data_IF_454112299961
#
_entry.id   IF_454112299961
#
_cell.length_a   1.000
_cell.length_b   1.000
_cell.length_c   1.000
_cell.angle_alpha   90.00
_cell.angle_beta   90.00
_cell.angle_gamma   90.00
#
_symmetry.space_group_name_H-M   'P 1'
#
loop_
_entity.id
_entity.type
_entity.pdbx_description
1 polymer ?
#
# COMPACT_ATOMS: atom_id res chain seq x y z
N UNK A 1 -30.64 -18.48 21.05
CA UNK A 1 -31.35 -19.30 20.42
C UNK A 1 -31.53 -20.43 21.14
N UNK A 2 -33.25 -20.65 21.47
CA UNK A 2 -33.81 -21.15 22.74
C UNK A 2 -33.80 -23.02 21.97
N UNK A 3 -33.57 -23.37 21.16
CA UNK A 3 -33.39 -24.80 20.80
C UNK A 3 -32.11 -25.43 20.67
N UNK A 4 -31.08 -24.71 20.68
CA UNK A 4 -29.06 -25.04 20.78
C UNK A 4 -28.91 -25.77 21.86
N UNK A 5 -29.29 -25.12 23.36
CA UNK A 5 -29.01 -26.07 24.55
C UNK A 5 -29.46 -27.56 24.46
N UNK A 6 -31.09 -27.93 24.60
CA UNK A 6 -31.49 -29.16 24.12
C UNK A 6 -30.93 -29.84 23.26
N UNK A 7 -30.65 -29.66 21.94
CA UNK A 7 -30.56 -30.07 20.54
C UNK A 7 -28.28 -30.94 21.43
N UNK A 8 -27.92 -30.28 21.88
CA UNK A 8 -26.56 -29.99 22.44
C UNK A 8 -26.52 -31.21 23.31
N UNK A 9 -27.52 -31.56 24.33
CA UNK A 9 -27.76 -32.33 25.61
C UNK A 9 -28.05 -33.54 24.96
N UNK A 10 -28.99 -33.60 23.54
CA UNK A 10 -29.04 -35.02 23.10
C UNK A 10 -28.02 -35.36 22.30
N UNK A 11 -27.51 -34.59 22.06
CA UNK A 11 -25.79 -35.16 21.22
C UNK A 11 -24.84 -35.21 21.93
N UNK A 12 -25.00 -34.91 23.03
CA UNK A 12 -23.67 -35.22 24.20
C UNK A 12 -22.23 -33.84 23.95
N UNK A 13 -22.97 -32.72 22.90
CA UNK A 13 -21.89 -31.80 22.54
C UNK A 13 -21.96 -30.53 24.28
N UNK A 14 -21.10 -30.27 24.46
CA UNK A 14 -20.44 -28.48 24.94
C UNK A 14 -21.03 -27.80 24.35
N UNK A 15 -22.07 -26.90 25.11
CA UNK A 15 -22.87 -26.02 24.55
C UNK A 15 -22.29 -24.68 25.08
N UNK A 16 -22.06 -23.35 24.75
CA UNK A 16 -21.61 -22.52 25.22
C UNK A 16 -22.24 -20.90 24.19
N UNK A 17 -22.69 -20.29 24.87
CA UNK A 17 -23.79 -18.81 24.31
C UNK A 17 -22.66 -17.59 24.37
N UNK A 18 -22.24 -17.59 22.79
CA UNK A 18 -21.59 -16.45 22.98
C UNK A 18 -22.52 -15.08 23.30
N UNK A 19 -21.31 -14.42 24.14
CA UNK A 19 -22.33 -13.16 24.70
C UNK A 19 -23.45 -12.45 23.43
N UNK A 20 -22.49 -11.67 22.48
CA UNK A 20 -23.26 -11.13 21.78
C UNK A 20 -23.43 -11.57 20.47
N UNK A 21 -24.08 -12.70 20.20
CA UNK A 21 -24.49 -13.74 19.01
C UNK A 21 -25.11 -12.88 18.03
N UNK A 22 -25.92 -11.70 18.35
CA UNK A 22 -26.45 -11.10 17.71
C UNK A 22 -25.58 -10.26 16.56
N UNK A 23 -24.34 -10.02 16.83
CA UNK A 23 -23.77 -9.09 15.62
C UNK A 23 -23.01 -10.36 15.17
N UNK A 24 -22.54 -11.24 15.23
CA UNK A 24 -21.57 -12.41 14.77
C UNK A 24 -22.07 -12.70 13.29
N UNK A 25 -22.53 -12.31 12.68
CA UNK A 25 -23.05 -12.14 11.12
C UNK A 25 -23.01 -11.03 10.76
N UNK A 26 -22.58 -10.13 11.09
CA UNK A 26 -22.21 -8.56 11.25
C UNK A 26 -20.69 -8.34 11.07
N UNK A 27 -20.16 -8.82 11.75
CA UNK A 27 -19.08 -8.96 12.19
C UNK A 27 -17.96 -9.76 10.79
N UNK A 28 -18.59 -11.36 10.64
CA UNK A 28 -18.09 -12.28 9.62
C UNK A 28 -18.37 -11.36 8.54
N UNK A 29 -19.35 -10.48 8.00
CA UNK A 29 -19.64 -9.64 6.46
C UNK A 29 -18.55 -8.81 6.58
N UNK A 30 -18.28 -7.61 7.59
CA UNK A 30 -17.44 -7.32 8.06
C UNK A 30 -15.78 -7.70 7.69
N UNK A 31 -15.85 -8.64 8.27
CA UNK A 31 -13.99 -9.26 8.16
C UNK A 31 -13.81 -9.85 7.38
N UNK A 32 -14.81 -10.22 6.37
CA UNK A 32 -14.62 -10.92 4.63
C UNK A 32 -13.90 -10.64 4.03
N UNK A 33 -12.90 -10.97 3.56
CA UNK A 33 -11.73 -10.71 2.50
C UNK A 33 -12.88 -10.62 1.36
N UNK A 34 -12.59 -9.43 0.54
CA UNK A 34 -12.85 -9.42 -1.44
C UNK A 34 -11.78 -10.25 -2.01
N UNK A 35 -12.72 -10.60 -2.55
CA UNK A 35 -12.04 -11.90 -3.86
C UNK A 35 -12.46 -11.41 -5.10
N UNK A 36 -11.99 -11.15 -6.52
CA UNK A 36 -12.33 -10.86 -7.67
C UNK A 36 -11.66 -11.65 -8.50
N UNK A 37 -12.18 -12.06 -9.50
CA UNK A 37 -11.53 -12.96 -10.71
C UNK A 37 -11.90 -12.16 -11.97
N UNK A 38 -10.82 -12.10 -13.00
CA UNK A 38 -11.20 -11.87 -14.54
C UNK A 38 -10.63 -12.72 -15.14
N UNK A 39 -11.26 -13.53 -15.95
CA UNK A 39 -10.90 -14.13 -17.05
C UNK A 39 -10.51 -13.33 -18.59
N UNK A 40 -9.46 -13.70 -19.24
CA UNK A 40 -8.94 -12.77 -20.35
C UNK A 40 -8.68 -13.74 -21.13
N UNK A 41 -9.02 -13.98 -22.70
CA UNK A 41 -8.51 -14.23 -23.98
C UNK A 41 -6.78 -13.77 -24.05
N UNK A 42 -6.16 -14.51 -24.02
CA UNK A 42 -4.88 -14.20 -24.37
C UNK A 42 -4.09 -15.08 -25.12
N UNK A 43 -4.02 -15.12 -26.74
CA UNK A 43 -3.60 -16.05 -27.44
C UNK A 43 -2.09 -16.00 -27.22
N UNK A 44 -1.71 -14.63 -27.09
CA UNK A 44 0.11 -14.35 -26.70
C UNK A 44 0.11 -14.00 -25.75
N UNK A 45 0.54 -14.57 -24.47
CA UNK A 45 0.82 -13.95 -23.20
C UNK A 45 1.83 -13.10 -23.37
N UNK A 46 2.06 -12.07 -23.00
CA UNK A 46 3.05 -10.86 -22.61
C UNK A 46 3.01 -10.22 -21.44
N UNK A 47 4.21 -10.15 -20.82
CA UNK A 47 4.53 -8.87 -19.34
C UNK A 47 3.72 -7.98 -19.67
N UNK A 48 3.20 -7.32 -20.11
CA UNK A 48 3.04 -5.78 -20.38
C UNK A 48 0.96 -6.13 -20.80
N UNK A 49 0.91 -7.47 -21.22
CA UNK A 49 -0.75 -7.81 -21.23
C UNK A 49 -1.09 -8.24 -20.11
N UNK A 50 -0.16 -8.84 -19.64
CA UNK A 50 -0.53 -9.72 -18.15
C UNK A 50 -0.86 -8.66 -17.40
N UNK A 51 0.47 -7.77 -17.40
CA UNK A 51 0.51 -6.59 -15.88
C UNK A 51 -0.91 -5.58 -16.26
N UNK A 52 -1.34 -4.99 -17.50
CA UNK A 52 -2.52 -4.46 -17.56
C UNK A 52 -3.85 -5.26 -16.78
N UNK A 53 -4.12 -6.75 -16.82
CA UNK A 53 -4.60 -7.97 -15.96
C UNK A 53 -4.56 -7.28 -14.94
N UNK A 54 -3.48 -7.17 -14.47
CA UNK A 54 -3.21 -7.07 -12.50
C UNK A 54 -3.56 -5.84 -12.34
N UNK A 55 -3.22 -4.98 -13.03
CA UNK A 55 -3.21 -3.32 -12.32
C UNK A 55 -5.18 -3.30 -12.53
N UNK A 56 -6.03 -4.05 -13.28
CA UNK A 56 -7.09 -3.82 -13.82
C UNK A 56 -7.77 -4.25 -12.41
N UNK A 57 -7.89 -5.92 -12.28
CA UNK A 57 -7.89 -6.42 -11.17
C UNK A 57 -7.74 -5.71 -9.53
N UNK A 58 -6.79 -5.13 -9.39
CA UNK A 58 -6.05 -4.61 -8.31
C UNK A 58 -6.83 -3.24 -8.26
N UNK A 59 -7.15 -2.49 -9.06
CA UNK A 59 -8.10 -1.40 -9.29
C UNK A 59 -9.51 -1.59 -8.88
N UNK A 60 -9.59 -3.07 -9.58
CA UNK A 60 -11.48 -3.19 -9.07
C UNK A 60 -11.51 -3.28 -7.50
N UNK A 61 -10.53 -4.34 -6.89
CA UNK A 61 -10.60 -4.47 -5.35
C UNK A 61 -10.59 -3.22 -3.92
N UNK A 62 -9.37 -2.55 -5.14
CA UNK A 62 -9.21 -1.18 -4.41
C UNK A 62 -10.54 0.00 -4.13
N UNK A 63 -11.26 -0.08 -5.47
CA UNK A 63 -12.39 0.45 -5.36
C UNK A 63 -13.55 0.07 -4.66
N UNK A 64 -13.65 -1.39 -4.71
CA UNK A 64 -14.56 -2.38 -3.41
C UNK A 64 -13.81 -1.74 -2.25
N UNK A 65 -13.06 -1.14 -1.59
CA UNK A 65 -12.62 -0.85 -0.86
C UNK A 65 -11.48 -1.96 0.08
N UNK A 66 -10.79 -2.91 -0.25
CA UNK A 66 -9.51 -3.32 -0.13
C UNK A 66 -8.39 -2.37 0.13
N UNK A 67 -8.02 -2.82 1.02
CA UNK A 67 -6.40 -2.40 1.07
C UNK A 67 -5.30 -2.80 0.19
N UNK A 68 -5.34 -1.89 -0.59
CA UNK A 68 -4.11 -1.90 -1.63
C UNK A 68 -2.85 -2.79 -1.21
N UNK A 69 -1.63 -2.85 -0.36
CA UNK A 69 -1.30 -3.43 0.27
C UNK A 69 -1.82 -4.92 0.66
N UNK A 70 -3.21 -4.99 0.93
CA UNK A 70 -3.56 -6.29 1.37
C UNK A 70 -3.61 -7.03 -0.26
N UNK A 71 -3.76 -7.26 -1.07
CA UNK A 71 -3.94 -7.38 -2.15
C UNK A 71 -2.93 -8.32 -3.15
N UNK A 72 -3.17 -9.88 -3.03
CA UNK A 72 -2.34 -10.51 -3.35
C UNK A 72 -3.09 -11.36 -4.48
N UNK A 73 -2.64 -11.30 -5.50
CA UNK A 73 -2.93 -11.56 -7.28
C UNK A 73 -2.33 -12.77 -7.80
N UNK A 74 -3.19 -13.78 -7.91
CA UNK A 74 -3.16 -15.00 -8.66
C UNK A 74 -3.30 -15.31 -9.91
N UNK A 75 -2.20 -15.79 -11.15
CA UNK A 75 -2.43 -16.04 -12.49
C UNK A 75 -2.02 -17.56 -12.63
N UNK A 76 -3.52 -18.08 -13.82
CA UNK A 76 -3.19 -19.18 -14.35
C UNK A 76 -3.43 -19.12 -15.67
N UNK A 77 -2.90 -19.55 -16.83
CA UNK A 77 -3.08 -19.68 -18.30
C UNK A 77 -3.74 -21.03 -18.78
N UNK A 78 -4.61 -20.98 -19.04
CA UNK A 78 -5.29 -21.92 -19.79
C UNK A 78 -5.33 -22.08 -21.22
N UNK A 79 -3.96 -23.01 -21.13
CA UNK A 79 -3.76 -22.96 -22.76
C UNK A 79 -4.48 -23.74 -23.93
N UNK A 80 -5.29 -25.01 -23.06
CA UNK A 80 -6.47 -25.33 -24.20
C UNK A 80 -7.32 -24.17 -24.33
N UNK A 81 -7.57 -23.38 -23.97
CA UNK A 81 -8.76 -21.86 -24.01
C UNK A 81 -8.15 -21.19 -24.35
N UNK A 82 -7.17 -20.79 -24.80
CA UNK A 82 -6.09 -19.60 -24.74
C UNK A 82 -6.16 -18.48 -23.54
N UNK A 83 -6.78 -18.41 -22.53
CA UNK A 83 -7.32 -17.97 -21.65
C UNK A 83 -6.24 -17.48 -20.23
N UNK A 84 -5.93 -16.19 -19.91
CA UNK A 84 -5.43 -15.99 -18.65
C UNK A 84 -6.61 -15.47 -17.63
N UNK A 85 -6.76 -16.74 -16.86
CA UNK A 85 -7.18 -16.20 -15.40
C UNK A 85 -6.40 -15.80 -14.39
N UNK A 86 -6.92 -14.58 -13.67
CA UNK A 86 -6.48 -13.64 -13.12
C UNK A 86 -7.44 -13.98 -11.45
N UNK A 87 -6.78 -14.33 -10.77
CA UNK A 87 -7.72 -14.04 -9.23
C UNK A 87 -7.10 -13.16 -7.67
N UNK A 88 -7.62 -12.30 -7.47
CA UNK A 88 -6.97 -10.86 -6.75
C UNK A 88 -8.08 -11.21 -5.28
N UNK A 89 -7.35 -11.39 -4.20
CA UNK A 89 -7.76 -11.44 -3.03
C UNK A 89 -7.48 -10.27 -1.87
N UNK A 90 -8.24 -9.64 -1.38
CA UNK A 90 -7.60 -8.29 -0.58
C UNK A 90 -8.70 -8.23 0.88
N UNK A 91 -7.93 -7.83 1.61
CA UNK A 91 -8.87 -7.24 2.98
C UNK A 91 -9.63 -5.79 3.24
N UNK A 92 -10.44 -5.57 3.78
CA UNK A 92 -11.17 -4.76 4.09
C UNK A 92 -10.58 -4.08 5.06
N UNK A 93 -10.22 -3.06 5.30
CA UNK A 93 -10.29 -1.95 6.45
C UNK A 93 -11.45 -1.96 7.59
N UNK A 94 -11.78 -2.55 8.49
CA UNK A 94 -12.84 -2.13 8.93
C UNK A 94 -12.98 -1.22 10.56
N UNK A 95 -13.04 0.15 9.33
CA UNK A 95 -13.46 1.82 9.65
C UNK A 95 -15.14 1.64 9.68
N UNK A 96 -15.39 1.60 11.00
CA UNK A 96 -16.44 2.62 11.63
C UNK A 96 -16.29 3.69 11.47
N UNK A 97 -17.40 4.11 10.75
CA UNK A 97 -17.79 5.54 10.82
C UNK A 97 -16.76 6.71 10.05
N UNK A 98 -17.79 7.26 8.40
CA UNK A 98 -17.25 8.67 8.10
C UNK A 98 -15.56 8.56 6.92
N UNK A 99 -15.53 7.49 6.63
CA UNK A 99 -14.64 7.82 5.07
C UNK A 99 -15.23 8.38 4.20
N UNK A 100 -15.52 9.69 3.55
CA UNK A 100 -15.96 9.56 2.58
C UNK A 100 -15.47 9.18 1.76
N UNK A 101 -16.91 8.46 0.29
CA UNK A 101 -16.64 7.61 -0.74
C UNK A 101 -15.75 8.53 -1.92
N UNK A 102 -15.40 9.61 -1.62
CA UNK A 102 -15.04 10.59 -2.34
C UNK A 102 -13.01 10.63 -2.83
N UNK A 103 -12.80 10.73 -3.87
CA UNK A 103 -11.16 10.45 -4.28
C UNK A 103 -10.95 12.04 -4.19
N UNK A 104 -10.41 12.24 -3.24
CA UNK A 104 -9.67 13.38 -2.93
C UNK A 104 -9.02 13.95 -4.44
N UNK A 105 -9.49 15.29 -4.90
CA UNK A 105 -8.38 15.59 -5.66
C UNK A 105 -7.38 16.44 -5.01
N UNK A 106 -6.62 16.88 -5.98
CA UNK A 106 -4.65 16.91 -5.56
C UNK A 106 -5.05 18.51 -4.46
N UNK A 107 -6.14 19.18 -4.66
CA UNK A 107 -6.02 20.39 -4.16
C UNK A 107 -6.49 19.79 -2.59
N UNK A 108 -7.33 19.25 -2.33
CA UNK A 108 -7.89 18.22 -0.96
C UNK A 108 -6.81 17.94 -0.76
N UNK A 109 -5.90 16.75 -1.16
CA UNK A 109 -5.11 16.00 -0.35
C UNK A 109 -3.76 16.95 -0.05
N UNK A 110 -3.48 17.82 -0.97
CA UNK A 110 -2.67 18.61 -0.30
C UNK A 110 -2.97 19.69 0.68
N UNK A 111 -4.38 20.05 0.74
CA UNK A 111 -5.11 20.62 2.17
C UNK A 111 -4.79 20.10 3.09
N UNK A 112 -5.24 18.46 3.19
CA UNK A 112 -4.92 17.37 4.03
C UNK A 112 -3.44 17.42 4.56
N UNK A 113 -2.78 17.05 3.63
CA UNK A 113 -1.21 17.05 3.98
C UNK A 113 -1.09 18.57 5.32
N UNK A 114 -1.52 19.55 4.21
CA UNK A 114 -0.73 20.87 5.30
C UNK A 114 -1.69 20.88 6.76
N UNK A 115 -2.88 20.05 6.90
CA UNK A 115 -2.99 20.02 8.40
C UNK A 115 -2.36 19.24 8.70
N UNK A 116 -2.01 18.01 8.92
CA UNK A 116 -1.27 16.96 9.20
C UNK A 116 0.04 17.28 9.59
N UNK A 117 0.74 17.91 8.83
CA UNK A 117 2.40 18.11 9.13
C UNK A 117 2.39 19.76 9.70
N UNK A 118 0.64 20.40 9.80
CA UNK A 118 0.78 21.30 10.57
C UNK A 118 1.61 22.85 9.72
N UNK A 119 1.86 22.88 8.60
CA UNK A 119 2.83 23.71 7.55
C UNK A 119 1.61 24.71 6.54
N UNK A 120 2.26 26.20 6.28
CA UNK A 120 1.63 26.32 5.08
C UNK A 120 1.21 25.33 3.88
N UNK A 121 -0.10 25.26 3.23
CA UNK A 121 -0.33 24.93 1.88
C UNK A 121 1.10 24.96 0.89
N UNK A 122 1.67 26.24 1.06
CA UNK A 122 2.44 26.68 0.01
C UNK A 122 4.21 26.05 -0.04
N UNK A 123 4.50 25.37 1.19
CA UNK A 123 5.25 24.49 1.79
C UNK A 123 5.53 23.40 1.88
N UNK A 124 4.30 22.54 0.34
CA UNK A 124 4.07 21.29 0.23
C UNK A 124 4.07 21.32 -1.26
N UNK A 125 4.47 19.95 -1.24
CA UNK A 125 4.79 19.87 -3.18
C UNK A 125 4.50 18.33 -3.04
N UNK A 126 4.24 18.01 -4.41
CA UNK A 126 3.46 16.71 -4.91
C UNK A 126 4.62 15.94 -4.99
N UNK A 127 5.06 14.87 -5.00
CA UNK A 127 6.83 14.69 -5.19
C UNK A 127 6.77 13.22 -6.16
N UNK A 128 5.65 13.00 -6.02
CA UNK A 128 5.35 11.34 -6.88
C UNK A 128 3.72 11.15 -6.63
N UNK A 129 2.87 10.48 -7.21
CA UNK A 129 1.79 10.05 -7.52
C UNK A 129 1.30 8.66 -8.16
N UNK A 130 0.67 7.97 -7.59
CA UNK A 130 0.42 6.65 -8.26
C UNK A 130 -1.46 6.63 -8.85
N UNK A 131 -1.60 5.30 -9.12
CA UNK A 131 -3.58 5.14 -8.79
C UNK A 131 -4.15 5.04 -7.67
N UNK A 132 -3.07 4.71 -6.72
CA UNK A 132 -3.49 4.59 -5.50
C UNK A 132 -3.70 6.04 -4.61
N UNK A 133 -1.84 6.45 -4.62
CA UNK A 133 -1.22 7.22 -3.65
C UNK A 133 -0.96 8.56 -4.04
N UNK A 134 -1.27 9.66 -3.09
CA UNK A 134 -0.44 10.57 -3.37
C UNK A 134 1.02 10.88 -2.51
N UNK A 135 1.94 11.14 -2.50
CA UNK A 135 3.19 11.43 -1.99
C UNK A 135 3.44 13.17 -2.09
N UNK A 136 3.44 13.32 -0.99
CA UNK A 136 4.15 14.94 -0.66
C UNK A 136 5.00 15.15 0.10
N UNK A 137 5.88 16.51 -0.43
CA UNK A 137 6.96 16.78 0.50
C UNK A 137 7.12 17.77 1.28
N UNK A 138 6.53 18.45 2.41
CA UNK A 138 6.90 19.04 3.42
C UNK A 138 7.77 19.83 3.38
N UNK A 139 8.28 20.71 3.21
CA UNK A 139 9.55 21.85 3.41
C UNK A 139 9.70 22.35 5.07
N UNK A 140 10.28 22.15 5.72
CA UNK A 140 10.17 22.67 7.37
C UNK A 140 11.43 23.66 7.77
N UNK A 141 11.86 24.56 7.95
CA UNK A 141 12.56 25.41 8.89
C UNK A 141 12.69 25.19 9.89
N UNK A 142 13.54 24.70 10.51
CA UNK A 142 14.19 23.92 11.76
C UNK A 142 15.28 24.74 11.99
N UNK A 143 15.51 25.74 13.23
CA UNK A 143 16.27 26.31 13.88
C UNK A 143 17.60 25.23 14.76
N UNK A 144 18.64 25.37 14.60
CA UNK A 144 19.42 24.82 14.97
C UNK A 144 20.36 25.90 16.28
N UNK A 145 21.26 25.54 17.10
CA UNK A 145 21.99 25.98 17.41
C UNK A 145 23.14 27.11 16.46
N UNK A 146 23.38 26.81 15.39
CA UNK A 146 24.21 27.39 14.79
C UNK A 146 23.76 27.60 13.13
N UNK A 147 22.38 27.96 13.09
CA UNK A 147 21.80 28.20 11.65
C UNK A 147 20.52 27.61 11.51
N UNK A 148 19.73 27.66 9.88
CA UNK A 148 18.17 27.27 9.89
C UNK A 148 18.97 25.55 9.03
N UNK A 149 17.88 24.84 9.16
CA UNK A 149 18.19 23.55 8.20
C UNK A 149 16.84 23.16 8.08
N UNK A 150 16.96 22.91 6.46
CA UNK A 150 15.35 22.36 5.91
C UNK A 150 15.07 20.91 6.44
N UNK A 151 14.68 20.74 6.82
CA UNK A 151 14.20 19.11 6.88
C UNK A 151 12.79 18.82 6.39
N UNK A 152 12.53 17.35 5.38
CA UNK A 152 12.00 17.46 4.28
C UNK A 152 10.72 16.72 5.20
N UNK A 153 9.70 16.39 5.37
CA UNK A 153 8.72 15.69 6.07
C UNK A 153 8.14 15.19 4.55
N UNK A 154 8.06 14.05 4.23
CA UNK A 154 7.17 12.99 3.52
C UNK A 154 6.00 12.64 3.76
N UNK A 155 4.77 13.13 3.49
CA UNK A 155 3.74 12.12 3.67
C UNK A 155 3.11 11.89 2.43
N UNK A 156 2.50 10.40 2.81
CA UNK A 156 1.84 9.13 1.68
C UNK A 156 0.49 9.23 2.50
N UNK A 157 -0.41 9.82 1.39
CA UNK A 157 -2.14 9.65 1.33
C UNK A 157 -2.96 8.36 0.67
N UNK A 158 -3.70 7.68 0.72
CA UNK A 158 -4.48 7.17 -0.12
C UNK A 158 -5.40 8.31 -1.04
N UNK A 159 -5.66 7.55 -1.88
CA UNK A 159 -6.49 8.53 -2.64
C UNK A 159 -8.13 9.13 -2.52
N UNK A 160 -7.86 9.05 -0.62
CA UNK A 160 -8.86 9.18 -0.10
C UNK A 160 -8.90 10.36 1.30
N UNK A 161 -7.61 10.13 0.68
CA UNK A 161 -7.21 11.18 2.03
C UNK A 161 -6.72 10.90 3.16
N UNK A 162 -6.38 8.95 3.71
CA UNK A 162 -6.13 8.51 4.78
C UNK A 162 -4.54 8.66 4.58
N UNK A 163 -3.57 8.62 5.93
CA UNK A 163 -2.65 8.58 5.89
C UNK A 163 -1.44 7.15 6.27
N UNK A 164 -1.10 6.73 5.01
CA UNK A 164 -0.26 5.80 5.27
C UNK A 164 1.00 5.36 5.63
N UNK A 165 1.81 6.49 5.16
CA UNK A 165 3.25 6.60 6.07
C UNK A 165 3.33 7.86 5.81
N UNK A 166 4.20 8.40 7.00
CA UNK A 166 4.65 9.50 7.20
C UNK A 166 6.00 9.60 8.04
N UNK A 167 7.02 10.10 7.35
CA UNK A 167 8.10 10.20 7.43
C UNK A 167 8.63 12.02 7.78
N UNK A 168 9.05 12.17 8.91
CA UNK A 168 9.53 13.39 9.49
C UNK A 168 10.69 14.04 8.72
N UNK A 169 11.55 13.42 8.32
CA UNK A 169 12.37 14.02 7.76
C UNK A 169 13.49 12.72 6.67
N UNK A 170 13.00 12.74 5.14
CA UNK A 170 13.13 11.80 4.32
C UNK A 170 14.01 12.10 3.08
N UNK A 171 14.16 11.53 2.39
CA UNK A 171 14.56 11.58 0.84
C UNK A 171 13.81 11.03 -0.15
N UNK A 172 13.05 11.04 -1.29
CA UNK A 172 12.26 10.65 -2.09
C UNK A 172 13.64 10.21 -3.43
N UNK A 173 13.78 9.14 -3.53
CA UNK A 173 14.60 8.61 -5.12
C UNK A 173 13.35 8.02 -6.14
N UNK A 174 13.17 8.54 -7.32
CA UNK A 174 12.11 8.17 -8.06
C UNK A 174 12.55 8.17 -9.79
N UNK A 175 12.18 7.12 -10.77
CA UNK A 175 12.28 7.11 -11.90
C UNK A 175 12.17 5.88 -12.42
N UNK A 176 12.52 5.32 -13.48
CA UNK A 176 12.30 3.83 -13.96
C UNK A 176 13.98 2.79 -12.59
N UNK A 177 13.62 1.42 -13.13
CA UNK A 177 14.25 0.49 -12.10
C UNK A 177 15.73 0.87 -11.80
N UNK A 178 16.56 1.54 -13.67
CA UNK A 178 17.90 1.92 -13.29
C UNK A 178 18.13 2.56 -12.28
N UNK A 179 17.85 3.78 -12.83
CA UNK A 179 18.03 5.37 -11.62
C UNK A 179 17.30 4.90 -10.85
N UNK A 180 16.39 4.05 -10.00
CA UNK A 180 16.15 3.80 -8.75
C UNK A 180 16.95 3.67 -8.08
N UNK A 181 17.58 1.95 -8.51
CA UNK A 181 18.76 1.15 -7.71
C UNK A 181 20.32 1.85 -7.97
N UNK A 182 20.33 2.80 -8.69
CA UNK A 182 21.66 3.57 -8.89
C UNK A 182 21.54 4.26 -8.22
N UNK A 183 20.98 5.18 -7.83
CA UNK A 183 20.79 6.32 -6.54
C UNK A 183 20.49 5.62 -5.35
N UNK A 184 19.78 4.34 -5.10
CA UNK A 184 19.48 3.78 -4.07
C UNK A 184 21.12 3.31 -3.36
N UNK A 185 22.05 3.08 -4.36
CA UNK A 185 23.20 2.43 -4.10
C UNK A 185 24.26 2.93 -3.68
N UNK A 186 24.17 3.87 -4.55
CA UNK A 186 24.91 5.25 -3.89
C UNK A 186 24.53 6.01 -2.96
N UNK A 187 23.86 5.94 -2.68
CA UNK A 187 23.56 6.93 -1.04
C UNK A 187 23.39 5.90 -0.42
N UNK A 188 23.13 4.61 -0.04
CA UNK A 188 23.53 3.41 1.05
C UNK A 188 25.09 3.30 1.01
N UNK A 189 25.60 3.56 -0.30
CA UNK A 189 27.28 3.06 -0.13
C UNK A 189 28.04 4.79 0.95
N UNK A 190 27.13 5.78 0.44
CA UNK A 190 27.86 6.91 0.77
C UNK A 190 27.64 7.35 2.29
N UNK A 191 26.72 6.35 3.18
CA UNK A 191 26.80 6.27 4.64
C UNK A 191 27.76 5.93 5.06
N UNK A 192 28.17 4.81 4.61
CA UNK A 192 29.50 4.60 5.56
C UNK A 192 29.29 3.78 6.52
N UNK A 193 27.88 3.38 6.47
CA UNK A 193 27.56 2.75 8.05
C UNK A 193 26.85 1.21 7.78
N UNK A 194 27.41 0.28 8.81
CA UNK A 194 26.85 -1.44 8.77
C UNK A 194 25.22 -1.54 8.70
N UNK A 195 24.30 -0.25 9.51
CA UNK A 195 23.08 -0.72 9.75
C UNK A 195 22.40 0.42 8.50
N UNK A 196 21.87 -0.24 7.65
CA UNK A 196 20.90 0.45 6.76
C UNK A 196 19.95 1.42 6.95
N UNK A 197 18.92 2.12 6.58
CA UNK A 197 18.41 3.62 7.00
C UNK A 197 16.58 2.81 6.46
N UNK A 198 15.91 3.22 7.20
CA UNK A 198 14.37 2.78 7.15
C UNK A 198 14.30 3.03 5.37
N UNK A 199 13.57 2.36 4.66
CA UNK A 199 13.51 2.32 3.33
C UNK A 199 12.15 1.37 3.15
N UNK A 200 11.19 2.34 2.15
CA UNK A 200 10.27 2.11 1.63
C UNK A 200 10.18 2.21 0.25
N UNK A 201 9.31 1.36 -0.49
CA UNK A 201 9.03 1.42 -1.81
C UNK A 201 7.78 1.52 -2.38
N UNK A 202 7.53 2.57 -2.86
CA UNK A 202 6.15 2.61 -3.69
C UNK A 202 6.16 2.68 -4.87
N UNK A 203 5.46 1.43 -6.01
CA UNK A 203 5.41 1.37 -7.15
C UNK A 203 3.70 1.20 -7.26
N UNK A 204 3.59 1.38 -8.39
CA UNK A 204 2.18 1.01 -9.22
C UNK A 204 0.86 0.82 -8.29
N UNK A 205 1.44 -0.66 -7.92
CA UNK A 205 0.36 -1.24 -7.16
C UNK A 205 0.21 -1.01 -5.38
N UNK A 206 1.61 -1.03 -5.46
CA UNK A 206 1.80 -1.14 -3.71
C UNK A 206 2.58 -0.20 -2.86
N UNK A 207 2.61 -0.21 -1.23
CA UNK A 207 3.85 0.47 -0.75
C UNK A 207 4.05 -0.53 0.16
N UNK A 208 5.19 -0.91 -0.29
CA UNK A 208 6.10 -2.20 1.01
C UNK A 208 7.05 -1.05 1.87
N UNK A 209 7.05 -1.81 2.79
CA UNK A 209 7.64 -1.84 4.25
C UNK A 209 9.07 -2.38 3.79
N UNK A 210 10.31 -1.82 4.05
CA UNK A 210 11.99 -2.71 4.11
C UNK A 210 12.44 -1.62 5.55
N UNK A 211 11.67 -1.62 6.64
CA UNK A 211 12.27 -0.62 7.76
C UNK A 211 12.89 -1.73 8.29
N UNK A 212 12.68 -2.90 8.50
CA UNK A 212 12.91 -3.98 9.26
C UNK A 212 14.53 -5.03 8.59
N UNK A 213 14.50 -4.35 7.44
CA UNK A 213 16.14 -4.75 6.98
C UNK A 213 17.25 -4.24 6.88
N UNK A 214 18.57 -4.60 7.75
CA UNK A 214 19.28 -3.79 8.44
C UNK A 214 20.80 -3.98 7.40
N UNK A 215 20.65 -4.57 6.66
CA UNK A 215 21.76 -4.84 6.19
C UNK A 215 21.42 -3.81 4.62
N UNK A 216 22.27 -2.79 3.77
CA UNK A 216 22.16 -1.78 2.48
C UNK A 216 21.86 -3.41 1.05
N UNK A 217 22.99 -4.28 1.54
CA UNK A 217 22.55 -5.49 0.11
C UNK A 217 20.84 -5.99 0.50
N UNK A 218 20.49 -6.14 1.56
CA UNK A 218 19.62 -7.08 1.48
C UNK A 218 18.43 -5.97 0.56
N UNK A 219 18.43 -4.65 1.06
CA UNK A 219 17.43 -3.69 0.80
C UNK A 219 17.07 -3.69 -1.00
N UNK A 220 18.43 -3.34 -1.13
CA UNK A 220 18.79 -3.63 -2.84
C UNK A 220 18.41 -4.41 -3.72
N UNK A 221 18.58 -5.75 -2.51
CA UNK A 221 18.39 -7.12 -3.58
C UNK A 221 16.14 -7.47 -3.61
N UNK A 222 15.96 -6.57 -2.48
CA UNK A 222 14.57 -6.86 -2.07
C UNK A 222 13.97 -5.61 -3.54
N UNK A 223 14.66 -4.92 -3.12
CA UNK A 223 13.78 -3.30 -4.38
C UNK A 223 14.04 -3.64 -5.83
N UNK A 224 15.27 -5.13 -5.98
CA UNK A 224 15.29 -5.10 -7.39
C UNK A 224 14.10 -5.99 -8.06
N UNK A 225 13.61 -7.17 -6.91
CA UNK A 225 12.89 -8.14 -7.22
C UNK A 225 11.39 -7.38 -7.16
N UNK A 226 11.28 -6.08 -6.71
CA UNK A 226 9.72 -5.63 -6.23
C UNK A 226 9.66 -4.90 -7.89
N UNK A 227 10.70 -4.35 -8.22
CA UNK A 227 10.72 -3.62 -9.23
C UNK A 227 10.64 -4.23 -11.00
N UNK A 228 10.58 -5.52 -10.61
CA UNK A 228 10.42 -6.87 -12.12
C UNK A 228 9.61 -5.90 -12.72
N UNK A 229 8.19 -5.67 -12.25
CA UNK A 229 7.24 -5.58 -13.34
C UNK A 229 6.86 -4.29 -12.63
N UNK A 230 7.74 -3.41 -13.10
CA UNK A 230 7.15 -1.81 -12.55
C UNK A 230 7.57 -0.95 -13.36
N UNK A 231 6.97 0.20 -14.09
CA UNK A 231 7.55 0.98 -15.05
C UNK A 231 8.59 2.04 -14.46
N UNK A 232 7.15 2.86 -13.10
CA UNK A 232 8.03 3.81 -12.29
C UNK A 232 7.94 2.77 -10.96
N UNK A 233 8.81 3.81 -9.64
CA UNK A 233 8.28 4.02 -8.48
C UNK A 233 9.35 4.89 -7.39
N UNK A 234 8.98 5.01 -6.65
CA UNK A 234 9.19 5.83 -5.99
C UNK A 234 10.16 5.55 -4.41
N UNK A 235 11.10 5.72 -4.11
CA UNK A 235 11.82 4.81 -3.03
C UNK A 235 11.79 6.18 -1.75
N UNK A 236 11.23 5.91 -0.71
CA UNK A 236 11.49 6.67 0.20
C UNK A 236 12.38 6.04 1.17
N UNK A 237 13.67 7.10 1.75
CA UNK A 237 14.17 7.53 2.99
C UNK A 237 14.41 8.04 3.67
N UNK A 238 14.72 7.15 4.94
CA UNK A 238 13.87 8.29 6.31
C UNK A 238 15.92 8.39 6.61
N UNK A 239 16.19 9.79 7.00
CA UNK A 239 17.20 10.43 7.39
C UNK A 239 17.59 10.55 8.66
#
# INVERSE_FOLDING_TARGET
SVLVPFAAKQLGIKYEKAEHAEVISSIGVASSMLQEEIEQTMIEPSPEKINQVYKKIHAMLVDKGAIPESIVINSEFVSDKSLLRVTAIGNVELDSAETSKNIFTLDDAKKRTSEIIEISKDLIDLSYETDHYFVFTGHIEVKKLFGKKTQHHILILDRYGKPKLSIKNGRIIQGGKITILEELDDYLESRHSEIAPKVYLLNDLNLVDYSSLIASSDIIDAVREELVNSEKAAVLIEL
#
